data_IF_012818293082
#
_entry.id   IF_012818293082
#
_cell.length_a   1.000
_cell.length_b   1.000
_cell.length_c   1.000
_cell.angle_alpha   90.00
_cell.angle_beta   90.00
_cell.angle_gamma   90.00
#
_symmetry.space_group_name_H-M   'P 1'
#
loop_
_entity.id
_entity.type
_entity.pdbx_description
1 polymer ?
#
# COMPACT_ATOMS: atom_id res chain seq x y z
N UNK A 1 -9.04 -15.81 -1.57
CA UNK A 1 -8.35 -16.84 -1.38
C UNK A 1 -6.99 -17.34 -1.87
N UNK A 2 -5.62 -16.81 -2.17
CA UNK A 2 -4.54 -17.51 -2.70
C UNK A 2 -4.84 -19.11 -1.94
N UNK A 3 -4.76 -20.27 -3.07
CA UNK A 3 -4.70 -21.23 -2.83
C UNK A 3 -3.29 -21.56 -1.66
N UNK A 4 -3.55 -22.98 -1.29
CA UNK A 4 -2.27 -23.47 -0.60
C UNK A 4 -1.38 -23.09 -1.06
N UNK A 5 -0.22 -22.49 -0.26
CA UNK A 5 0.98 -21.81 -0.52
C UNK A 5 2.01 -23.13 -0.46
N UNK A 6 2.92 -22.84 -1.38
CA UNK A 6 3.71 -24.13 -1.61
C UNK A 6 5.01 -24.06 -0.96
N UNK A 7 5.38 -24.77 -0.30
CA UNK A 7 6.38 -24.83 0.72
C UNK A 7 7.73 -25.65 -0.24
N UNK A 8 9.07 -24.74 0.74
CA UNK A 8 10.14 -24.97 0.24
C UNK A 8 10.95 -25.63 0.99
N UNK A 9 11.82 -26.43 0.65
CA UNK A 9 12.74 -27.17 1.17
C UNK A 9 14.11 -26.72 1.27
N UNK A 10 15.04 -26.26 2.38
CA UNK A 10 16.29 -25.19 2.04
C UNK A 10 17.17 -26.27 2.80
N UNK A 11 18.37 -27.10 2.23
CA UNK A 11 19.42 -28.08 2.78
C UNK A 11 20.68 -26.88 3.21
N UNK A 12 20.57 -27.07 4.86
CA UNK A 12 21.66 -26.30 4.95
C UNK A 12 22.91 -27.57 5.66
N UNK A 13 23.90 -27.22 5.77
CA UNK A 13 25.29 -28.05 6.11
C UNK A 13 24.61 -28.50 7.75
N UNK A 14 23.90 -27.34 8.27
CA UNK A 14 23.23 -27.76 9.84
C UNK A 14 21.65 -28.45 10.10
N UNK A 15 20.92 -28.79 8.89
CA UNK A 15 20.10 -29.23 8.78
C UNK A 15 19.00 -28.78 7.48
N UNK A 16 17.81 -29.44 7.59
CA UNK A 16 16.54 -29.06 6.86
C UNK A 16 15.84 -28.36 7.43
N UNK A 17 15.38 -26.94 6.45
CA UNK A 17 14.20 -25.83 7.03
C UNK A 17 13.12 -25.52 5.73
N UNK A 18 11.85 -26.21 6.33
CA UNK A 18 10.53 -25.58 5.47
C UNK A 18 9.82 -24.21 5.76
N UNK A 19 10.29 -23.82 4.12
CA UNK A 19 9.38 -22.49 4.50
C UNK A 19 8.43 -22.25 3.36
N UNK A 20 7.08 -21.74 3.72
CA UNK A 20 6.51 -21.16 2.50
C UNK A 20 7.38 -20.41 1.40
N UNK A 21 6.74 -20.18 0.16
CA UNK A 21 7.52 -19.41 -0.86
C UNK A 21 7.77 -17.92 -0.60
N UNK A 22 6.75 -17.41 0.23
CA UNK A 22 6.92 -15.82 0.42
C UNK A 22 7.65 -15.72 1.48
N UNK A 23 7.74 -16.33 2.54
CA UNK A 23 8.52 -16.21 3.07
C UNK A 23 10.32 -16.86 3.14
N UNK A 24 10.69 -17.63 2.27
CA UNK A 24 11.97 -17.78 1.57
C UNK A 24 12.30 -16.66 0.71
N UNK A 25 11.36 -15.76 -0.27
CA UNK A 25 11.65 -14.89 -0.74
C UNK A 25 11.91 -13.40 0.04
N UNK A 26 11.28 -13.41 1.20
CA UNK A 26 11.04 -12.51 2.07
C UNK A 26 12.63 -12.59 2.99
N UNK A 27 13.35 -13.46 2.79
CA UNK A 27 14.46 -13.75 3.00
C UNK A 27 16.02 -13.22 2.25
N UNK A 28 15.32 -13.20 1.33
CA UNK A 28 16.27 -12.67 -0.42
C UNK A 28 15.31 -10.88 0.18
N UNK A 29 15.01 -10.67 0.73
CA UNK A 29 14.59 -9.02 1.19
C UNK A 29 13.57 -8.49 0.14
N UNK A 30 12.71 -9.51 -0.43
CA UNK A 30 11.75 -9.59 -1.32
C UNK A 30 10.25 -9.19 -0.72
N UNK A 31 9.58 -8.11 -0.76
CA UNK A 31 7.91 -8.13 -0.47
C UNK A 31 7.40 -8.53 -1.67
N UNK A 32 5.78 -8.82 -1.53
CA UNK A 32 5.08 -8.64 -2.55
C UNK A 32 3.80 -7.61 -1.87
N UNK A 33 3.10 -6.97 -2.75
CA UNK A 33 2.05 -6.11 -3.04
C UNK A 33 1.34 -6.28 -4.10
N UNK A 34 0.31 -7.67 -3.78
CA UNK A 34 -0.69 -8.16 -4.53
C UNK A 34 -1.70 -7.69 -4.56
N UNK A 35 -2.38 -7.48 -5.28
CA UNK A 35 -4.31 -7.39 -4.93
C UNK A 35 -4.12 -5.76 -4.39
N UNK A 36 -5.82 -5.61 -3.93
CA UNK A 36 -5.66 -4.31 -3.38
C UNK A 36 -5.51 -3.58 -2.46
N UNK A 37 -5.06 -2.57 -2.39
CA UNK A 37 -4.34 -1.93 -0.75
C UNK A 37 -5.60 -1.61 -0.17
N UNK A 38 -5.28 -1.73 0.91
CA UNK A 38 -5.90 -2.05 2.50
C UNK A 38 -5.22 -1.77 3.72
N UNK A 39 -5.87 -1.82 4.90
CA UNK A 39 -5.42 -1.79 6.44
C UNK A 39 -4.94 -3.29 6.25
N UNK A 40 -5.37 -4.10 6.43
CA UNK A 40 -4.62 -5.53 6.59
C UNK A 40 -3.18 -5.82 5.45
N UNK A 41 -3.62 -5.55 4.01
CA UNK A 41 -2.17 -5.67 3.56
C UNK A 41 -1.24 -4.46 3.43
N UNK A 42 -1.49 -3.44 3.77
CA UNK A 42 -0.53 -2.24 4.38
C UNK A 42 0.07 -2.59 5.53
N UNK A 43 -0.62 -3.38 6.20
CA UNK A 43 -0.25 -3.32 7.28
C UNK A 43 1.21 -4.69 7.70
N UNK A 44 0.68 -5.58 6.25
CA UNK A 44 1.48 -6.79 6.19
C UNK A 44 2.73 -6.01 5.66
N UNK A 45 3.17 -5.17 4.48
CA UNK A 45 4.28 -4.53 4.34
C UNK A 45 4.30 -4.06 5.22
N UNK A 46 4.27 -2.86 5.55
CA UNK A 46 4.99 -2.06 6.79
C UNK A 46 5.31 -3.30 7.88
N UNK A 47 4.99 -3.97 8.12
CA UNK A 47 5.80 -4.97 9.23
C UNK A 47 6.90 -5.99 8.48
N UNK A 48 6.65 -6.32 7.51
CA UNK A 48 7.96 -6.62 6.48
C UNK A 48 8.55 -5.68 6.41
N UNK A 49 8.64 -4.39 6.10
CA UNK A 49 9.58 -3.40 5.95
C UNK A 49 10.31 -3.09 7.22
N UNK A 50 9.44 -2.97 7.93
CA UNK A 50 10.41 -2.89 9.13
C UNK A 50 11.44 -4.29 9.96
N UNK A 51 10.76 -5.04 9.53
CA UNK A 51 10.95 -6.40 9.82
C UNK A 51 12.86 -6.57 9.04
N UNK A 52 13.08 -6.34 7.88
CA UNK A 52 13.91 -6.15 7.06
C UNK A 52 14.58 -4.99 6.99
N UNK A 53 14.58 -3.82 7.83
CA UNK A 53 14.94 -2.99 8.45
C UNK A 53 15.90 -3.38 9.45
N UNK A 54 15.23 -4.28 10.12
CA UNK A 54 15.94 -4.65 11.74
C UNK A 54 16.49 -5.73 11.44
N UNK A 55 16.68 -6.65 10.15
CA UNK A 55 17.58 -7.51 10.01
C UNK A 55 19.08 -7.23 9.20
N UNK A 56 18.64 -6.22 8.58
CA UNK A 56 20.10 -5.13 8.13
C UNK A 56 19.57 -4.42 7.34
N UNK A 57 19.91 -3.05 7.72
CA UNK A 57 19.59 -1.72 7.51
C UNK A 57 20.49 -1.05 6.58
N UNK A 58 21.51 -1.79 5.75
CA UNK A 58 22.55 -1.52 4.73
C UNK A 58 22.30 -2.00 3.56
N UNK A 59 21.01 -2.91 3.46
CA UNK A 59 20.69 -3.89 2.16
C UNK A 59 19.37 -3.67 1.68
N UNK A 60 19.16 -2.91 0.37
CA UNK A 60 18.29 -2.77 -0.54
C UNK A 60 16.80 -3.89 0.20
N UNK A 61 15.56 -2.96 -0.24
CA UNK A 61 14.45 -4.34 0.16
C UNK A 61 13.86 -4.11 -1.66
N UNK A 62 13.20 -5.15 -2.10
CA UNK A 62 12.75 -5.24 -3.41
C UNK A 62 11.30 -5.44 -2.84
N UNK A 63 10.32 -4.08 -3.58
CA UNK A 63 8.77 -4.33 -3.59
C UNK A 63 8.23 -4.88 -4.77
N UNK A 64 8.11 -5.57 -5.09
CA UNK A 64 7.32 -6.26 -6.18
C UNK A 64 5.27 -5.52 -6.02
N UNK A 65 5.00 -4.97 -7.06
CA UNK A 65 3.69 -4.53 -7.29
C UNK A 65 3.20 -4.79 -8.36
N UNK A 66 1.90 -5.51 -7.91
CA UNK A 66 0.63 -5.79 -8.63
C UNK A 66 -0.46 -5.43 -8.15
N UNK A 67 -0.83 -4.08 -8.18
CA UNK A 67 -2.12 -3.82 -7.67
C UNK A 67 -3.24 -3.15 -8.37
N UNK A 68 -4.57 -3.20 -8.12
CA UNK A 68 -5.25 -2.36 -8.96
C UNK A 68 -5.03 -1.02 -8.12
N UNK A 69 -4.82 -0.37 -7.19
CA UNK A 69 -4.67 0.41 -5.85
C UNK A 69 -5.67 0.10 -5.23
N UNK A 70 -6.54 1.28 -4.27
CA UNK A 70 -6.96 1.11 -2.88
C UNK A 70 -6.89 1.91 -2.06
N UNK A 71 -7.12 2.08 -0.76
CA UNK A 71 -7.47 2.68 0.14
C UNK A 71 -6.03 3.57 0.08
N UNK A 72 -6.44 4.92 0.17
CA UNK A 72 -5.21 5.78 0.26
C UNK A 72 -4.91 6.35 1.58
N UNK A 73 -5.58 6.18 2.59
CA UNK A 73 -5.02 5.74 4.23
C UNK A 73 -3.84 5.02 4.02
N UNK A 74 -4.29 3.86 3.42
CA UNK A 74 -3.51 2.38 4.11
C UNK A 74 -2.40 2.32 3.13
N UNK A 75 -2.47 2.94 1.76
CA UNK A 75 -0.90 3.10 1.13
C UNK A 75 -0.56 4.65 2.06
N UNK A 76 -0.89 5.33 2.25
CA UNK A 76 -0.10 6.54 2.65
C UNK A 76 1.22 5.50 4.02
N UNK A 77 0.67 4.67 4.90
CA UNK A 77 1.61 3.93 5.77
C UNK A 77 2.18 3.25 5.17
N UNK A 78 2.41 2.74 4.21
CA UNK A 78 3.18 2.06 3.30
C UNK A 78 3.75 3.17 2.65
N UNK A 79 3.72 4.47 1.79
CA UNK A 79 5.10 5.16 1.67
C UNK A 79 5.37 5.54 2.80
N UNK A 80 5.01 6.06 4.06
CA UNK A 80 6.18 6.53 4.80
C UNK A 80 6.36 6.16 5.49
N UNK A 81 6.60 4.81 5.91
CA UNK A 81 7.27 3.28 6.06
C UNK A 81 8.65 3.06 5.06
N UNK A 82 8.52 3.20 3.60
CA UNK A 82 9.14 3.45 2.78
C UNK A 82 10.37 4.29 2.70
N UNK A 83 10.15 5.57 3.04
CA UNK A 83 10.84 6.78 3.34
C UNK A 83 11.92 6.70 4.69
N UNK A 84 10.92 6.41 5.71
CA UNK A 84 11.32 6.29 6.92
C UNK A 84 12.71 5.15 7.52
N UNK A 85 11.93 4.10 6.42
CA UNK A 85 13.10 2.94 6.75
C UNK A 85 14.87 3.61 5.91
N UNK A 86 16.10 2.94 6.59
CA UNK A 86 17.36 2.92 6.56
C UNK A 86 17.46 2.36 4.92
N UNK A 87 17.01 1.04 4.61
CA UNK A 87 17.46 0.72 3.28
C UNK A 87 16.35 1.30 2.48
N UNK A 88 16.82 1.83 0.92
CA UNK A 88 16.76 1.94 -0.05
C UNK A 88 15.32 0.67 -0.46
N UNK A 89 14.49 1.48 -0.72
CA UNK A 89 13.18 0.42 -1.22
C UNK A 89 13.03 0.58 -2.95
N UNK A 90 13.52 -0.19 -3.55
CA UNK A 90 13.14 -0.92 -4.67
C UNK A 90 11.71 -1.17 -5.40
N UNK A 91 11.62 -0.63 -6.45
CA UNK A 91 9.86 -1.05 -6.61
C UNK A 91 10.06 -1.35 -8.10
N UNK A 92 9.48 -2.70 -8.16
CA UNK A 92 8.77 -3.45 -9.72
C UNK A 92 7.49 -3.58 -9.96
N UNK A 93 6.98 -2.83 -10.73
CA UNK A 93 5.97 -3.64 -11.47
C UNK A 93 5.73 -4.68 -12.43
N UNK A 94 4.79 -5.93 -11.58
CA UNK A 94 4.77 -7.07 -12.16
C UNK A 94 2.96 -7.35 -12.44
N UNK A 95 2.71 -6.53 -13.73
CA UNK A 95 1.65 -6.78 -14.29
C UNK A 95 0.89 -5.22 -14.36
N UNK A 96 0.20 -5.45 -13.20
CA UNK A 96 -0.34 -3.73 -12.89
C UNK A 96 0.14 -3.28 -11.77
N UNK A 97 0.18 -1.75 -11.78
CA UNK A 97 0.04 -0.31 -11.04
C UNK A 97 -0.45 0.53 -10.82
N UNK A 98 -1.73 0.82 -10.51
CA UNK A 98 -2.86 1.22 -10.76
C UNK A 98 -3.11 2.15 -8.90
N UNK A 99 -3.82 3.42 -9.56
CA UNK A 99 -3.88 4.16 -8.37
C UNK A 99 -2.91 4.66 -6.64
N UNK A 100 -3.43 4.10 -5.41
CA UNK A 100 -1.99 4.04 -4.82
C UNK A 100 -1.24 2.56 -4.93
N UNK A 101 -1.51 1.24 -6.17
CA UNK A 101 -0.26 1.18 -6.76
C UNK A 101 0.67 1.45 -7.59
N UNK A 102 0.13 2.57 -8.25
CA UNK A 102 0.94 3.21 -9.22
C UNK A 102 1.93 4.59 -8.28
N UNK A 103 1.07 5.16 -7.13
CA UNK A 103 1.72 6.01 -6.36
C UNK A 103 2.77 5.52 -5.66
N UNK A 104 2.71 4.36 -4.76
CA UNK A 104 3.98 3.49 -4.22
C UNK A 104 5.09 2.79 -5.08
N UNK A 105 4.68 2.59 -6.47
CA UNK A 105 5.41 2.02 -8.17
C UNK A 105 6.95 3.35 -7.70
N UNK A 106 5.75 4.66 -7.61
CA UNK A 106 7.05 6.10 -8.13
C UNK A 106 7.37 5.81 -6.99
N UNK A 107 7.16 5.90 -5.86
CA UNK A 107 7.70 6.19 -4.39
C UNK A 107 9.19 5.57 -4.10
N UNK A 108 9.61 4.55 -4.82
CA UNK A 108 10.77 3.50 -4.70
C UNK A 108 11.75 4.93 -4.37
N UNK A 109 13.08 4.57 -4.10
CA UNK A 109 14.64 5.22 -4.31
C UNK A 109 14.46 5.44 -5.46
N UNK A 110 14.77 7.09 -6.12
CA UNK A 110 15.60 7.32 -6.69
C UNK A 110 16.64 6.33 -7.82
N UNK A 111 16.12 5.84 -9.02
CA UNK A 111 17.18 4.91 -9.98
C UNK A 111 16.93 3.76 -9.91
N UNK A 112 15.75 3.51 -8.68
CA UNK A 112 15.76 2.07 -8.70
C UNK A 112 13.69 1.72 -8.81
N UNK A 113 13.40 2.06 -9.56
CA UNK A 113 11.98 2.21 -9.74
C UNK A 113 12.14 1.56 -11.35
N UNK A 114 11.02 0.29 -11.30
CA UNK A 114 11.17 -0.47 -12.65
C UNK A 114 9.85 -1.05 -12.96
N UNK A 115 9.56 -1.58 -14.43
CA UNK A 115 8.55 -1.56 -14.79
C UNK A 115 8.88 -2.85 -15.79
N UNK A 116 7.82 -4.37 -15.68
CA UNK A 116 8.27 -4.97 -16.96
C UNK A 116 7.59 -4.57 -18.13
N UNK A 117 8.06 -4.90 -19.45
CA UNK A 117 7.83 -4.30 -20.59
C UNK A 117 6.44 -4.58 -20.97
N UNK A 118 5.58 -5.24 -20.41
CA UNK A 118 4.41 -5.65 -20.34
C UNK A 118 3.05 -5.15 -19.58
N UNK A 119 3.90 -4.46 -18.24
CA UNK A 119 3.04 -4.01 -17.13
C UNK A 119 2.16 -2.65 -17.50
N UNK A 120 1.16 -2.73 -17.03
CA UNK A 120 0.73 -1.60 -16.98
C UNK A 120 0.68 -0.26 -15.89
N UNK A 121 0.56 1.08 -16.00
CA UNK A 121 0.97 1.64 -14.83
C UNK A 121 -0.22 2.80 -15.63
N UNK A 122 -1.26 3.10 -14.12
CA UNK A 122 -3.01 4.00 -14.35
C UNK A 122 -2.93 4.71 -13.09
N UNK A 123 -2.80 6.08 -13.62
CA UNK A 123 -2.26 6.97 -12.38
C UNK A 123 -4.57 8.08 -12.56
N UNK A 124 -4.86 8.09 -11.59
CA UNK A 124 -6.20 9.09 -11.43
C UNK A 124 -6.35 9.50 -10.03
N UNK A 125 -6.75 10.62 -10.18
CA UNK A 125 -7.48 11.28 -9.02
C UNK A 125 -8.25 10.25 -7.87
N UNK A 126 -7.79 10.69 -6.28
CA UNK A 126 -8.56 9.52 -5.30
C UNK A 126 -9.80 10.22 -5.14
N UNK A 127 -10.75 8.66 -5.39
CA UNK A 127 -12.23 8.65 -5.69
C UNK A 127 -12.59 8.44 -3.68
N UNK A 128 -13.96 9.30 -3.59
CA UNK A 128 -14.13 9.55 -2.29
C UNK A 128 -15.68 9.89 -1.68
N UNK A 129 -16.14 9.27 -1.15
CA UNK A 129 -17.37 9.89 -0.68
C UNK A 129 -18.57 10.17 0.69
N UNK A 130 -18.67 11.09 1.29
CA UNK A 130 -19.10 11.09 2.46
C UNK A 130 -20.60 10.90 2.25
N UNK A 131 -21.28 10.04 3.51
CA UNK A 131 -22.81 10.09 3.95
C UNK A 131 -23.22 10.91 4.76
N UNK A 132 -23.58 12.20 4.31
CA UNK A 132 -23.91 12.69 5.82
C UNK A 132 -25.15 12.48 5.90
N UNK A 133 -26.36 13.19 7.13
CA UNK A 133 -27.91 12.78 7.47
C UNK A 133 -27.69 14.45 6.81
N UNK A 134 -29.14 14.54 5.74
CA UNK A 134 -29.17 15.80 5.14
C UNK A 134 -29.51 16.43 7.13
N UNK A 135 -28.78 17.82 7.08
CA UNK A 135 -29.01 18.62 8.56
C UNK A 135 -30.60 19.29 7.58
N UNK A 136 -31.99 18.99 8.18
CA UNK A 136 -33.19 19.98 8.22
C UNK A 136 -32.44 21.33 8.92
N UNK A 137 -32.65 22.35 7.74
CA UNK A 137 -32.64 23.42 9.02
C UNK A 137 -33.84 23.64 8.78
N UNK A 138 -34.49 23.99 9.85
CA UNK A 138 -35.69 24.53 10.32
C UNK A 138 -35.73 25.92 9.95
N UNK A 139 -36.50 26.35 8.64
CA UNK A 139 -36.40 27.64 8.43
C UNK A 139 -37.18 28.33 9.65
N UNK A 140 -36.25 28.76 10.64
CA UNK A 140 -37.18 30.31 11.57
C UNK A 140 -37.45 30.89 10.77
N UNK A 141 -39.07 30.77 10.64
CA UNK A 141 -40.11 31.97 9.96
C UNK A 141 -39.29 32.69 11.02
N UNK A 142 -39.06 34.13 10.13
CA UNK A 142 -38.65 35.65 10.56
C UNK A 142 -40.60 36.20 10.76
N UNK A 143 -40.70 36.12 11.93
CA UNK A 143 -42.17 36.75 12.49
C UNK A 143 -41.72 38.23 11.90
N UNK A 144 -42.42 38.64 10.75
CA UNK A 144 -42.24 40.36 10.21
C UNK A 144 -43.01 41.07 11.23
N UNK A 145 -42.20 41.98 11.95
CA UNK A 145 -42.93 43.18 12.58
C UNK A 145 -43.21 44.15 11.74
N UNK A 146 -44.53 44.22 11.83
CA UNK A 146 -44.79 44.99 10.74
C UNK A 146 -45.12 46.13 11.87
N UNK A 147 -44.32 47.23 11.49
CA UNK A 147 -44.14 48.85 11.97
C UNK A 147 -45.87 49.30 11.15
N UNK A 148 -46.58 49.42 12.10
CA UNK A 148 -48.17 50.32 12.40
C UNK A 148 -47.79 51.85 12.62
N UNK A 149 -47.49 52.53 11.42
CA UNK A 149 -48.10 53.77 11.39
C UNK A 149 -49.19 54.68 11.46
N UNK A 150 -49.83 55.04 12.41
CA UNK A 150 -50.58 56.19 12.58
C UNK A 150 -50.27 57.09 13.77
#
# INVERSE_FOLDING_TARGET
MLGMVPIVIEQSGRGERSYDIYSRLLRERIIFLVGPVNDQTANLVVAQLLFLESENPDKDISLYINSPGGSVSAGMAIYDTMQFVKPEVSTLCTGMAASMGAFLLAAGAKGKRFSLPNSRIMIHQPLGGAKAKPRISKSRRVKSCTCASA
#
